data_IF_641469008815
#
_entry.id   IF_641469008815
#
_cell.length_a   1.000
_cell.length_b   1.000
_cell.length_c   1.000
_cell.angle_alpha   90.00
_cell.angle_beta   90.00
_cell.angle_gamma   90.00
#
_symmetry.space_group_name_H-M   'P 1'
#
loop_
_entity.id
_entity.type
_entity.pdbx_description
1 polymer ?
#
# COMPACT_ATOMS: atom_id res chain seq x y z
N UNK A 1 12.90 -0.95 21.78
CA UNK A 1 12.01 -0.79 20.81
C UNK A 1 11.73 -2.18 20.55
N UNK A 2 10.60 -2.74 20.03
CA UNK A 2 10.71 -4.47 19.72
C UNK A 2 10.23 -4.82 18.26
N UNK A 3 11.06 -5.49 17.40
CA UNK A 3 11.10 -6.00 16.29
C UNK A 3 10.06 -4.86 15.57
N UNK A 4 8.59 -5.56 15.77
CA UNK A 4 7.06 -4.95 15.26
C UNK A 4 7.22 -3.92 15.67
N UNK A 5 7.45 -2.73 16.51
CA UNK A 5 7.75 -1.54 16.36
C UNK A 5 8.54 -0.67 15.33
N UNK A 6 9.89 -1.10 15.37
CA UNK A 6 10.31 -0.91 13.99
C UNK A 6 9.83 -1.32 12.63
N UNK A 7 9.43 -2.44 12.89
CA UNK A 7 8.39 -2.14 11.19
C UNK A 7 7.94 -1.26 11.25
N UNK A 8 7.14 -1.14 12.17
CA UNK A 8 5.33 -0.22 12.01
C UNK A 8 5.75 1.00 11.96
N UNK A 9 7.02 1.61 12.82
CA UNK A 9 7.48 3.06 12.60
C UNK A 9 8.31 3.14 11.14
N UNK A 10 9.00 2.57 10.53
CA UNK A 10 9.37 2.13 9.06
C UNK A 10 8.31 2.50 7.93
N UNK A 11 6.94 1.66 8.44
CA UNK A 11 6.24 1.11 7.36
C UNK A 11 5.20 2.93 7.24
N UNK A 12 5.12 3.65 8.80
CA UNK A 12 4.84 4.81 9.21
C UNK A 12 5.06 5.54 8.16
N UNK A 13 6.67 6.07 8.26
CA UNK A 13 7.32 6.77 7.45
C UNK A 13 7.46 6.60 5.95
N UNK A 14 7.24 5.36 5.48
CA UNK A 14 7.29 4.87 3.93
C UNK A 14 5.81 5.28 3.51
N UNK A 15 4.83 5.44 4.26
CA UNK A 15 3.54 5.75 3.76
C UNK A 15 3.53 6.86 3.67
N UNK A 16 4.28 8.22 4.72
CA UNK A 16 3.72 9.55 4.12
C UNK A 16 4.95 9.92 2.70
N UNK A 17 5.87 9.50 2.79
CA UNK A 17 6.81 9.49 1.81
C UNK A 17 5.99 9.16 0.32
N UNK A 18 5.07 8.27 0.28
CA UNK A 18 4.08 7.49 -0.59
C UNK A 18 2.92 8.92 -0.92
N UNK A 19 2.87 9.09 -0.02
CA UNK A 19 1.42 10.07 0.03
C UNK A 19 1.75 11.47 -0.34
N UNK A 20 3.34 11.95 -0.02
CA UNK A 20 3.46 12.88 -0.83
C UNK A 20 4.08 13.25 -1.80
N UNK A 21 4.65 12.06 -2.37
CA UNK A 21 5.25 11.63 -4.13
C UNK A 21 3.75 11.18 -4.85
N UNK A 22 2.51 10.97 -4.30
CA UNK A 22 1.51 10.53 -5.12
C UNK A 22 0.23 11.74 -5.18
N UNK A 23 1.01 12.98 -4.92
CA UNK A 23 0.42 13.84 -4.82
C UNK A 23 -1.26 14.09 -4.07
N UNK A 24 -1.34 13.16 -3.17
CA UNK A 24 -2.60 12.50 -2.14
C UNK A 24 -2.37 13.66 -0.68
N UNK A 25 -3.58 14.56 -0.67
CA UNK A 25 -3.28 14.80 0.61
C UNK A 25 -3.29 13.96 1.90
N UNK A 26 -2.04 14.45 2.63
CA UNK A 26 -2.00 13.67 4.20
C UNK A 26 -3.43 13.34 4.37
N UNK A 27 -3.87 12.06 5.00
CA UNK A 27 -5.26 12.14 5.76
C UNK A 27 -4.67 12.72 7.20
N UNK A 28 -5.41 14.05 7.28
CA UNK A 28 -5.71 14.14 8.96
C UNK A 28 -5.62 13.22 9.55
N UNK A 29 -5.40 12.85 10.92
CA UNK A 29 -6.64 11.81 12.29
C UNK A 29 -7.16 12.95 12.36
N UNK A 30 -7.99 11.91 11.97
CA UNK A 30 -9.54 12.14 13.08
C UNK A 30 -11.11 12.53 12.04
N UNK A 31 -10.44 12.30 10.50
CA UNK A 31 -12.00 12.32 9.64
C UNK A 31 -12.53 11.22 9.49
N UNK A 32 -13.89 11.61 9.65
CA UNK A 32 -14.60 9.79 9.91
C UNK A 32 -14.84 9.37 8.26
N UNK A 33 -14.73 7.91 8.44
CA UNK A 33 -15.04 7.12 6.69
C UNK A 33 -15.68 7.62 5.70
N UNK A 34 -17.42 8.69 6.49
CA UNK A 34 -18.16 8.82 6.10
C UNK A 34 -18.36 10.35 5.15
N UNK A 35 -17.33 11.47 5.28
CA UNK A 35 -17.90 12.54 4.59
C UNK A 35 -16.40 12.99 3.60
N UNK A 36 -16.59 13.56 2.48
CA UNK A 36 -15.37 14.25 1.68
C UNK A 36 -16.03 15.60 1.23
N UNK A 37 -15.87 16.93 1.59
CA UNK A 37 -15.72 18.24 1.44
C UNK A 37 -14.61 18.60 -0.07
N UNK A 38 -14.48 18.48 -0.98
CA UNK A 38 -13.11 18.55 -2.03
C UNK A 38 -13.12 19.98 -1.74
N UNK A 39 -11.56 20.09 -0.93
CA UNK A 39 -10.89 21.47 -1.07
C UNK A 39 -10.35 21.78 -2.50
N UNK A 40 -11.29 23.05 -2.73
CA UNK A 40 -10.10 23.78 -3.88
C UNK A 40 -8.96 24.03 -4.09
N UNK A 41 -8.06 23.12 -5.31
CA UNK A 41 -7.16 23.54 -5.13
C UNK A 41 -6.33 24.62 -5.96
N UNK A 42 -6.23 25.59 -5.60
CA UNK A 42 -5.41 26.77 -5.95
C UNK A 42 -4.49 26.39 -6.64
N UNK A 43 -3.86 26.64 -7.42
CA UNK A 43 -3.37 26.15 -8.74
C UNK A 43 -2.23 26.78 -9.43
N UNK A 44 -1.51 27.87 -8.94
CA UNK A 44 -0.80 28.90 -9.04
C UNK A 44 1.08 28.59 -8.31
N UNK A 45 1.31 27.87 -9.04
CA UNK A 45 2.95 28.45 -8.41
C UNK A 45 3.69 26.87 -8.66
N UNK A 46 4.73 26.88 -10.06
CA UNK A 46 5.93 26.53 -10.24
C UNK A 46 5.77 25.71 -11.28
N UNK A 47 6.18 25.62 -13.11
CA UNK A 47 6.39 24.63 -13.86
C UNK A 47 7.59 23.48 -13.47
N UNK A 48 7.79 23.94 -12.40
CA UNK A 48 8.75 22.69 -12.16
C UNK A 48 8.34 21.80 -11.15
N UNK A 49 6.80 21.04 -11.24
CA UNK A 49 6.16 20.07 -10.82
C UNK A 49 6.80 19.18 -11.41
N UNK A 50 7.70 18.48 -10.31
CA UNK A 50 8.41 17.80 -10.10
C UNK A 50 8.05 16.21 -10.95
N UNK A 51 8.32 16.05 -12.12
CA UNK A 51 7.55 15.18 -12.94
C UNK A 51 8.60 13.66 -12.57
N UNK A 52 8.45 13.52 -10.56
CA UNK A 52 8.40 11.96 -10.57
C UNK A 52 8.32 11.07 -10.86
N UNK A 53 8.86 10.53 -11.37
CA UNK A 53 8.40 8.66 -11.67
C UNK A 53 7.71 7.71 -10.93
N UNK A 54 6.63 7.57 -11.34
CA UNK A 54 5.70 6.69 -10.31
C UNK A 54 6.08 5.49 -10.06
N UNK A 55 7.33 5.38 -10.29
CA UNK A 55 8.02 3.84 -9.19
C UNK A 55 8.21 4.43 -8.04
N UNK A 56 8.74 5.92 -8.01
CA UNK A 56 9.28 6.34 -6.61
C UNK A 56 8.32 6.27 -6.00
N UNK A 57 7.31 6.74 -5.78
CA UNK A 57 5.58 6.36 -5.01
C UNK A 57 5.30 5.03 -4.69
N UNK A 58 5.46 4.38 -5.74
CA UNK A 58 4.45 3.11 -6.01
C UNK A 58 5.82 1.82 -4.97
N UNK A 59 7.06 2.44 -4.79
CA UNK A 59 8.15 1.69 -3.92
C UNK A 59 7.62 1.89 -2.99
N UNK A 60 7.73 3.45 -2.65
CA UNK A 60 7.58 3.81 -1.31
C UNK A 60 6.03 2.58 -0.59
N UNK A 61 5.03 2.75 -1.12
CA UNK A 61 3.70 2.05 -0.73
C UNK A 61 3.74 0.89 -0.76
N UNK A 62 4.70 -0.22 -1.35
CA UNK A 62 5.12 -1.48 -1.32
C UNK A 62 5.72 -1.88 -0.21
N UNK A 63 7.25 -0.92 -0.29
CA UNK A 63 8.18 -1.05 1.54
C UNK A 63 6.58 -0.86 2.79
N UNK A 64 6.03 0.49 2.92
CA UNK A 64 4.88 0.81 3.58
C UNK A 64 4.16 -0.40 4.08
N UNK A 65 3.35 -0.75 3.02
CA UNK A 65 2.66 -1.75 3.19
C UNK A 65 3.57 -3.62 3.90
N UNK A 66 4.25 -3.63 3.50
CA UNK A 66 5.21 -4.70 3.71
C UNK A 66 5.43 -4.76 4.97
N UNK A 67 6.66 -3.60 5.53
CA UNK A 67 6.24 -3.45 7.28
C UNK A 67 5.72 -3.20 7.93
N UNK A 68 3.89 -3.00 7.64
CA UNK A 68 3.12 -2.86 8.25
C UNK A 68 2.60 -4.14 8.73
N UNK A 69 2.83 -4.88 7.62
CA UNK A 69 2.12 -6.28 7.47
C UNK A 69 3.14 -7.23 8.53
N UNK A 70 4.34 -6.85 7.99
CA UNK A 70 5.40 -7.73 9.20
C UNK A 70 4.92 -7.41 10.66
N UNK A 71 4.70 -6.16 10.81
CA UNK A 71 4.36 -5.94 12.43
C UNK A 71 3.53 -6.39 12.60
N UNK A 72 1.86 -6.20 12.37
CA UNK A 72 0.91 -7.27 12.02
C UNK A 72 1.39 -8.45 12.50
N UNK A 73 2.22 -9.34 11.59
CA UNK A 73 2.18 -10.96 11.90
C UNK A 73 3.19 -11.18 13.31
N UNK A 74 4.07 -10.22 13.67
CA UNK A 74 5.25 -10.47 14.62
C UNK A 74 3.84 -10.07 16.43
N UNK A 75 3.35 -9.08 15.82
CA UNK A 75 2.08 -8.58 17.38
C UNK A 75 1.46 -9.80 17.39
N UNK A 76 0.91 -10.24 16.80
CA UNK A 76 -0.43 -11.46 16.87
C UNK A 76 0.40 -12.46 17.12
N UNK A 77 1.15 -12.80 17.10
CA UNK A 77 2.52 -14.32 17.62
C UNK A 77 2.18 -15.02 16.35
N UNK A 78 1.32 -14.77 15.17
CA UNK A 78 1.72 -15.67 14.12
C UNK A 78 2.38 -16.31 13.60
N UNK A 79 3.24 -17.59 14.43
CA UNK A 79 3.99 -18.49 14.07
C UNK A 79 4.15 -18.91 12.67
N UNK A 80 3.23 -18.96 12.13
CA UNK A 80 2.95 -19.48 10.50
C UNK A 80 3.21 -18.94 9.66
N UNK A 81 3.50 -17.47 9.45
CA UNK A 81 3.80 -16.55 8.42
C UNK A 81 5.67 -16.65 8.82
N UNK A 82 6.33 -16.78 7.04
CA UNK A 82 7.68 -16.75 6.94
C UNK A 82 7.80 -15.41 6.93
N UNK A 83 8.90 -15.05 7.92
CA UNK A 83 9.15 -13.29 8.45
C UNK A 83 10.29 -13.02 7.30
N UNK A 84 10.77 -13.69 6.49
CA UNK A 84 11.48 -13.54 5.74
C UNK A 84 10.76 -13.42 3.90
N UNK A 85 10.11 -13.45 3.79
CA UNK A 85 9.07 -13.19 2.82
C UNK A 85 8.39 -11.72 2.93
N UNK A 86 8.73 -11.54 1.47
CA UNK A 86 7.93 -10.68 0.83
C UNK A 86 6.35 -10.13 0.63
N UNK A 87 5.95 -11.86 0.25
CA UNK A 87 4.62 -11.71 0.72
C UNK A 87 3.36 -12.23 1.78
N UNK A 88 3.62 -10.99 2.50
CA UNK A 88 3.19 -10.58 3.69
C UNK A 88 1.65 -9.74 3.51
N UNK A 89 1.55 -8.92 2.81
CA UNK A 89 0.53 -7.73 2.60
C UNK A 89 -0.77 -8.68 1.88
N UNK A 90 -0.65 -9.27 0.85
CA UNK A 90 -1.61 -9.90 0.39
C UNK A 90 -2.05 -10.82 0.98
N UNK A 91 -1.89 -11.46 2.44
CA UNK A 91 -2.29 -12.50 3.40
C UNK A 91 -3.33 -11.58 4.48
N UNK A 92 -2.94 -9.93 4.59
CA UNK A 92 -3.67 -9.43 5.57
C UNK A 92 -5.30 -9.17 5.58
N UNK A 93 -5.56 -8.82 4.34
CA UNK A 93 -7.71 -9.07 4.65
C UNK A 93 -7.67 -10.70 5.34
N UNK A 94 -6.86 -11.43 4.75
CA UNK A 94 -7.80 -12.77 5.05
C UNK A 94 -7.22 -12.93 6.93
N UNK A 95 -5.74 -12.51 7.28
CA UNK A 95 -5.52 -12.47 8.71
C UNK A 95 -6.40 -11.77 9.87
N UNK A 96 -6.82 -10.33 8.91
CA UNK A 96 -7.81 -9.37 9.79
C UNK A 96 -9.59 -9.32 10.04
N UNK A 97 -9.89 -10.50 9.06
CA UNK A 97 -11.55 -10.60 8.76
C UNK A 97 -12.09 -11.24 10.64
N UNK A 98 -11.51 -10.43 11.17
CA UNK A 98 -12.10 -10.81 12.78
C UNK A 98 -13.25 -9.51 13.61
N UNK A 99 -13.85 -9.60 13.99
CA UNK A 99 -14.91 -9.04 14.39
C UNK A 99 -14.39 -8.20 15.68
N UNK A 100 -13.80 -8.25 16.50
CA UNK A 100 -13.26 -7.24 17.74
C UNK A 100 -12.05 -6.29 16.93
N UNK A 101 -11.17 -6.72 15.65
CA UNK A 101 -10.58 -5.94 15.27
C UNK A 101 -11.57 -5.05 13.93
N UNK A 102 -12.42 -5.27 13.72
CA UNK A 102 -13.36 -4.47 12.91
C UNK A 102 -13.82 -3.17 13.70
N UNK A 103 -14.05 -3.51 14.84
CA UNK A 103 -14.72 -3.10 16.28
C UNK A 103 -13.70 -2.05 16.99
N UNK A 104 -12.15 -2.80 16.82
CA UNK A 104 -11.40 -1.61 16.99
C UNK A 104 -11.16 -0.75 16.00
N UNK A 105 -11.43 -1.18 14.87
CA UNK A 105 -11.10 0.31 13.65
C UNK A 105 -12.09 0.87 13.43
N UNK A 106 -13.29 0.75 14.60
CA UNK A 106 -14.38 1.80 14.46
C UNK A 106 -15.39 1.34 13.54
N UNK A 107 -15.29 0.19 12.80
CA UNK A 107 -16.34 -0.64 11.88
C UNK A 107 -17.86 -0.59 12.61
N UNK A 108 -18.59 -0.40 12.51
CA UNK A 108 -19.97 -0.67 13.22
C UNK A 108 -21.04 -1.61 12.63
N UNK A 109 -20.52 -2.16 11.07
CA UNK A 109 -20.94 -3.02 10.27
C UNK A 109 -19.85 -3.84 9.87
N UNK A 110 -19.89 -5.43 10.53
CA UNK A 110 -18.82 -6.35 10.16
C UNK A 110 -19.46 -6.51 8.54
N UNK A 111 -20.36 -6.37 8.33
CA UNK A 111 -20.48 -7.43 7.07
C UNK A 111 -20.02 -6.47 6.12
N UNK A 112 -19.85 -5.04 6.42
CA UNK A 112 -19.32 -3.86 5.47
C UNK A 112 -17.65 -4.26 5.27
N UNK A 113 -17.62 -4.60 6.64
CA UNK A 113 -15.89 -4.24 6.72
C UNK A 113 -15.37 -5.51 5.88
N UNK A 114 -15.71 -6.84 6.01
CA UNK A 114 -15.85 -8.35 5.15
C UNK A 114 -15.66 -8.01 3.39
N UNK A 115 -16.73 -7.03 3.42
CA UNK A 115 -17.18 -6.77 1.56
C UNK A 115 -15.78 -5.79 1.60
N UNK A 116 -15.32 -4.88 2.08
CA UNK A 116 -14.14 -4.03 2.18
C UNK A 116 -12.90 -4.70 2.00
N UNK A 117 -12.58 -5.56 2.48
CA UNK A 117 -11.53 -6.29 2.97
C UNK A 117 -11.78 -7.18 1.51
N UNK A 118 -12.50 -8.27 0.85
CA UNK A 118 -12.55 -9.02 -0.43
C UNK A 118 -12.39 -7.54 -1.18
N UNK A 119 -12.72 -6.70 -1.48
CA UNK A 119 -12.57 -5.41 -2.57
C UNK A 119 -11.80 -5.51 -2.44
N UNK A 120 -10.60 -4.85 -1.39
CA UNK A 120 -9.02 -4.50 -1.52
C UNK A 120 -8.03 -5.46 -2.00
N UNK A 121 -8.50 -6.56 -1.66
CA UNK A 121 -7.50 -7.83 -1.65
C UNK A 121 -6.59 -8.35 -3.26
N UNK A 122 -7.18 -7.64 -4.30
CA UNK A 122 -6.50 -7.28 -5.63
C UNK A 122 -5.51 -6.31 -5.45
N UNK A 123 -5.82 -5.44 -5.56
CA UNK A 123 -4.82 -4.05 -4.58
C UNK A 123 -3.75 -4.90 -3.81
N UNK A 124 -4.48 -5.41 -2.92
CA UNK A 124 -3.09 -5.74 -2.10
C UNK A 124 -2.23 -6.47 -2.26
N UNK A 125 -2.11 -7.82 -3.43
CA UNK A 125 -1.47 -8.16 -4.44
C UNK A 125 -0.79 -7.56 -5.40
N UNK A 126 -1.81 -6.82 -6.14
CA UNK A 126 -1.17 -6.22 -7.11
C UNK A 126 0.29 -5.22 -6.13
N UNK A 127 0.16 -4.89 -5.20
CA UNK A 127 0.77 -3.77 -4.78
C UNK A 127 2.72 -4.57 -4.09
N UNK A 128 2.29 -5.91 -3.68
CA UNK A 128 3.20 -7.11 -2.96
C UNK A 128 4.06 -7.34 -4.36
N UNK A 129 3.15 -7.23 -5.36
CA UNK A 129 3.60 -7.82 -7.01
C UNK A 129 4.78 -6.81 -7.58
N UNK A 130 4.42 -5.80 -6.51
CA UNK A 130 5.62 -4.71 -7.45
C UNK A 130 7.31 -5.04 -6.94
N UNK A 131 7.20 -5.76 -5.70
CA UNK A 131 8.25 -6.22 -5.34
C UNK A 131 9.24 -7.28 -6.05
N UNK A 132 10.41 -6.98 -6.72
CA UNK A 132 11.08 -8.05 -7.61
C UNK A 132 11.09 -9.57 -7.26
N UNK A 133 11.06 -9.92 -6.16
CA UNK A 133 11.35 -11.00 -5.22
C UNK A 133 9.91 -12.26 -5.29
N UNK A 134 8.73 -11.57 -6.05
CA UNK A 134 7.24 -11.50 -5.65
C UNK A 134 6.64 -12.16 -6.89
N UNK A 135 6.30 -12.95 -7.17
CA UNK A 135 5.93 -13.56 -8.18
C UNK A 135 7.12 -15.64 -9.17
N UNK A 136 6.45 -15.57 -9.91
CA UNK A 136 7.30 -16.58 -11.12
C UNK A 136 7.47 -15.68 -11.98
N UNK A 137 8.47 -15.68 -12.57
CA UNK A 137 8.73 -15.01 -13.97
C UNK A 137 9.84 -13.86 -14.23
N UNK A 138 10.55 -14.01 -14.96
CA UNK A 138 11.43 -12.90 -15.87
C UNK A 138 10.95 -11.47 -16.18
N UNK A 139 9.79 -11.80 -16.44
CA UNK A 139 9.30 -10.64 -17.23
C UNK A 139 8.45 -9.50 -16.08
N UNK A 140 8.38 -9.49 -15.44
CA UNK A 140 7.18 -9.12 -14.53
C UNK A 140 7.73 -7.63 -13.88
N UNK A 141 6.94 -6.23 -14.24
CA UNK A 141 6.96 -5.54 -13.69
C UNK A 141 7.17 -5.11 -12.37
N UNK A 142 8.25 -3.86 -11.72
CA UNK A 142 9.14 -4.06 -10.30
C UNK A 142 8.85 -2.57 -10.50
N UNK A 143 9.34 -2.04 -9.30
CA UNK A 143 9.65 -0.94 -9.25
C UNK A 143 11.02 -0.31 -8.42
N UNK A 144 11.72 -1.45 -8.60
CA UNK A 144 13.59 -1.28 -7.72
C UNK A 144 14.50 -1.34 -9.74
N UNK A 145 14.26 -2.33 -9.90
CA UNK A 145 14.98 -2.47 -10.87
C UNK A 145 14.40 -3.02 -12.40
N UNK A 146 15.05 -2.56 -13.40
CA UNK A 146 14.81 -2.96 -15.23
C UNK A 146 15.12 -4.28 -14.98
N UNK A 147 13.60 -4.31 -15.99
CA UNK A 147 13.46 -5.98 -16.41
C UNK A 147 13.13 -6.29 -17.64
N UNK A 148 13.65 -7.34 -18.04
CA UNK A 148 13.38 -7.79 -19.65
C UNK A 148 12.02 -7.88 -19.73
N UNK A 149 11.55 -7.97 -20.86
CA UNK A 149 10.23 -8.31 -21.45
C UNK A 149 10.28 -8.07 -23.16
N UNK A 150 9.11 -8.21 -23.50
CA UNK A 150 9.02 -8.08 -25.09
C UNK A 150 8.32 -6.69 -25.82
N UNK A 151 8.33 -6.17 -26.91
CA UNK A 151 7.66 -5.00 -27.25
C UNK A 151 6.48 -5.88 -28.14
N UNK A 152 6.00 -5.12 -28.86
CA UNK A 152 4.54 -5.81 -29.77
C UNK A 152 5.25 -6.45 -31.06
N UNK A 153 6.39 -6.58 -31.65
CA UNK A 153 6.94 -7.14 -32.32
C UNK A 153 7.51 -8.60 -31.89
N UNK A 154 7.70 -8.82 -30.66
CA UNK A 154 8.04 -9.78 -29.80
C UNK A 154 10.13 -9.95 -29.62
N UNK A 155 10.22 -8.54 -29.81
CA UNK A 155 11.99 -8.54 -29.52
C UNK A 155 11.57 -8.25 -28.06
N UNK A 156 13.38 -8.57 -28.03
CA UNK A 156 13.46 -8.05 -26.49
C UNK A 156 14.08 -7.32 -26.18
N UNK A 157 13.71 -6.44 -25.08
CA UNK A 157 13.41 -5.18 -24.44
C UNK A 157 13.72 -5.37 -22.95
N UNK A 158 14.33 -4.05 -22.42
CA UNK A 158 14.62 -3.52 -21.09
C UNK A 158 13.58 -2.51 -20.95
N UNK A 159 12.41 -2.88 -20.10
CA UNK A 159 11.41 -1.63 -18.81
C UNK A 159 12.05 -1.12 -18.03
N UNK A 160 12.78 -0.02 -17.99
CA UNK A 160 13.12 0.53 -16.69
C UNK A 160 12.11 1.50 -15.60
N UNK A 161 11.71 1.14 -14.56
CA UNK A 161 10.71 1.56 -13.71
C UNK A 161 10.25 2.83 -13.92
N UNK A 162 11.54 3.77 -13.67
CA UNK A 162 11.34 5.32 -14.23
C UNK A 162 10.65 5.77 -15.23
N UNK A 163 10.48 4.91 -16.23
CA UNK A 163 9.79 5.27 -17.56
C UNK A 163 8.29 4.37 -17.80
N UNK A 164 7.95 3.28 -17.21
CA UNK A 164 7.31 2.28 -17.05
C UNK A 164 5.94 3.23 -16.67
N UNK A 165 4.79 3.51 -17.00
CA UNK A 165 3.75 3.67 -16.44
C UNK A 165 2.66 3.03 -15.70
N UNK A 166 3.00 2.25 -14.69
CA UNK A 166 2.50 1.67 -13.49
C UNK A 166 0.80 2.22 -13.58
N UNK A 167 0.23 1.26 -14.02
CA UNK A 167 -1.38 1.64 -13.89
C UNK A 167 -1.76 1.37 -12.53
N UNK A 168 -1.53 0.90 -11.55
CA UNK A 168 -1.73 1.08 -10.15
C UNK A 168 -1.51 2.20 -9.38
N UNK A 169 -0.70 3.53 -10.04
CA UNK A 169 -0.88 4.38 -9.23
C UNK A 169 -2.49 5.18 -9.32
N UNK A 170 -2.31 5.44 -10.72
CA UNK A 170 -4.26 5.25 -11.12
C UNK A 170 -5.05 5.45 -10.36
N UNK A 171 -5.14 3.66 -10.18
CA UNK A 171 -5.91 2.85 -9.30
C UNK A 171 -6.07 3.41 -7.99
N UNK A 172 -4.87 3.55 -7.50
CA UNK A 172 -4.80 4.14 -5.99
C UNK A 172 -5.23 5.65 -5.70
N UNK A 173 -5.31 6.03 -6.69
CA UNK A 173 -6.08 7.61 -6.79
C UNK A 173 -7.82 7.08 -6.91
N UNK A 174 -8.31 5.98 -6.89
CA UNK A 174 -9.46 5.78 -7.42
C UNK A 174 -10.10 5.81 -5.78
N UNK A 175 -11.05 5.28 -5.60
CA UNK A 175 -12.33 5.28 -4.24
C UNK A 175 -11.59 4.34 -3.23
N UNK A 176 -11.47 2.99 -4.01
CA UNK A 176 -10.93 1.97 -3.05
C UNK A 176 -9.89 2.15 -3.11
N UNK A 177 -8.94 2.61 -3.57
CA UNK A 177 -7.50 2.71 -3.30
C UNK A 177 -7.15 4.01 -1.77
N UNK A 178 -7.93 5.07 -2.39
CA UNK A 178 -7.91 6.10 -1.46
C UNK A 178 -8.43 5.30 0.07
N UNK A 179 -9.71 4.56 -0.12
CA UNK A 179 -10.19 3.72 1.18
C UNK A 179 -8.90 3.07 1.83
N UNK A 180 -8.10 2.11 0.81
CA UNK A 180 -6.74 1.45 1.68
C UNK A 180 -5.58 2.09 2.31
N UNK A 181 -5.61 3.27 1.53
CA UNK A 181 -4.57 3.94 1.97
C UNK A 181 -5.00 4.67 3.59
N UNK A 182 -6.35 4.87 3.36
CA UNK A 182 -6.49 5.49 5.07
C UNK A 182 -7.24 3.96 6.04
N UNK A 183 -7.25 2.87 5.49
CA UNK A 183 -7.15 1.80 6.30
C UNK A 183 -5.54 1.54 6.75
N UNK A 184 -5.01 1.49 6.14
CA UNK A 184 -2.94 1.64 6.58
C UNK A 184 -2.78 2.71 7.39
N UNK A 185 -3.52 3.83 7.32
CA UNK A 185 -3.03 4.65 8.36
C UNK A 185 -3.84 4.34 9.73
N UNK A 186 -5.33 3.53 9.79
CA UNK A 186 -5.99 3.43 10.77
C UNK A 186 -5.38 2.12 11.62
N UNK A 187 -4.35 0.92 10.56
CA UNK A 187 -3.88 -0.27 11.44
C UNK A 187 -2.42 0.52 11.82
N UNK A 188 -1.83 1.57 11.32
CA UNK A 188 -0.53 1.99 12.16
C UNK A 188 -0.80 2.51 12.92
N UNK A 189 -1.57 4.12 12.84
CA UNK A 189 -1.55 4.75 14.24
C UNK A 189 -2.69 3.92 15.26
N UNK A 190 -3.55 3.08 14.96
CA UNK A 190 -4.31 2.49 16.36
C UNK A 190 -3.89 0.81 16.85
N UNK A 191 -2.58 0.53 16.19
CA UNK A 191 -1.62 -0.60 16.33
C UNK A 191 -2.00 -1.16 18.05
N UNK A 192 -1.90 -0.52 18.85
CA UNK A 192 -1.14 -1.43 20.04
C UNK A 192 -3.22 -1.20 20.26
N UNK A 193 -3.54 -0.26 19.81
CA UNK A 193 -5.20 -0.84 20.44
C UNK A 193 -5.85 -1.91 19.87
N UNK A 194 -5.23 -2.34 18.67
CA UNK A 194 -5.68 -3.45 17.60
C UNK A 194 -5.14 -4.19 18.62
N UNK A 195 -4.17 -4.93 18.48
CA UNK A 195 -2.82 -6.03 18.66
C UNK A 195 -2.30 -5.96 20.20
#
# INVERSE_FOLDING_TARGET
MTEDLAHLEQGRSQLEVYEYLAGQPSATPGTPLGGFSQRPADNSGSAFENNIPEAHALHFLQMATENIAKAIFLRSGNTGWDKYTHRAFSAIPHHLRARHIAARLGWRDFDAYKRFLRDVRSLCREIEELHPQVGSIVEKANVEYPWPGRDSLGNEIWYVPAHYSFRLLSRMRKPLGVQLIRFLHLLANRFDTIF
#
